data_IF_775089574349
#
_entry.id   IF_775089574349
#
_cell.length_a   1.000
_cell.length_b   1.000
_cell.length_c   1.000
_cell.angle_alpha   90.00
_cell.angle_beta   90.00
_cell.angle_gamma   90.00
#
_symmetry.space_group_name_H-M   'P 1'
#
loop_
_entity.id
_entity.type
_entity.pdbx_description
1 polymer ?
#
# COMPACT_ATOMS: atom_id res chain seq x y z
N UNK A 1 -23.53 -3.56 14.56
CA UNK A 1 -24.00 -3.45 13.80
C UNK A 1 -22.49 -4.34 12.64
N UNK A 2 -21.88 -3.22 12.12
CA UNK A 2 -20.71 -3.58 11.59
C UNK A 2 -19.71 -4.25 12.18
N UNK A 3 -19.64 -4.52 13.45
CA UNK A 3 -18.37 -5.15 14.36
C UNK A 3 -19.42 -6.32 14.11
N UNK A 4 -20.05 -6.97 14.08
CA UNK A 4 -21.04 -8.02 14.45
C UNK A 4 -21.42 -9.10 13.02
N UNK A 5 -21.43 -7.93 11.42
CA UNK A 5 -20.83 -8.67 10.21
C UNK A 5 -19.93 -8.74 10.31
N UNK A 6 -18.82 -8.18 10.67
CA UNK A 6 -17.57 -8.38 10.64
C UNK A 6 -17.23 -9.84 10.83
N UNK A 7 -17.66 -9.68 12.58
CA UNK A 7 -17.31 -11.29 13.07
C UNK A 7 -17.74 -12.54 12.04
N UNK A 8 -19.26 -12.19 12.16
CA UNK A 8 -19.75 -13.48 11.36
C UNK A 8 -19.43 -14.19 10.06
N UNK A 9 -18.45 -12.94 9.11
CA UNK A 9 -18.16 -13.02 8.04
C UNK A 9 -16.28 -13.62 7.95
N UNK A 10 -15.94 -13.29 8.63
CA UNK A 10 -14.62 -13.33 8.69
C UNK A 10 -13.71 -14.41 10.12
N UNK A 11 -14.60 -14.42 10.61
CA UNK A 11 -13.96 -15.60 11.68
C UNK A 11 -14.54 -16.44 11.87
N UNK A 12 -16.10 -16.82 11.52
CA UNK A 12 -16.85 -17.83 11.24
C UNK A 12 -17.49 -18.59 12.74
N UNK A 13 -17.52 -17.32 13.18
CA UNK A 13 -17.95 -17.03 14.92
C UNK A 13 -20.07 -17.42 14.52
N UNK A 14 -20.37 -17.88 14.98
CA UNK A 14 -22.06 -17.90 15.07
C UNK A 14 -22.62 -16.62 16.00
N UNK A 15 -23.28 -16.04 15.84
CA UNK A 15 -23.62 -15.06 16.64
C UNK A 15 -24.19 -15.72 18.02
N UNK A 16 -24.35 -16.79 18.54
CA UNK A 16 -24.94 -17.52 19.37
C UNK A 16 -23.60 -18.18 19.94
N UNK A 17 -22.41 -17.66 19.40
CA UNK A 17 -21.52 -18.91 20.47
C UNK A 17 -20.44 -17.92 21.20
N UNK A 18 -20.84 -16.37 21.36
CA UNK A 18 -20.36 -16.00 22.50
C UNK A 18 -20.88 -14.14 22.18
N UNK A 19 -21.57 -13.85 23.15
CA UNK A 19 -21.89 -12.52 23.55
C UNK A 19 -20.57 -11.77 23.98
N UNK A 20 -19.56 -12.68 24.81
CA UNK A 20 -18.38 -12.44 24.93
C UNK A 20 -17.58 -11.64 23.93
N UNK A 21 -17.58 -12.78 23.27
CA UNK A 21 -16.49 -12.38 21.85
C UNK A 21 -16.80 -11.09 21.11
N UNK A 22 -18.07 -11.11 20.89
CA UNK A 22 -18.77 -9.71 20.50
C UNK A 22 -18.98 -8.57 21.01
N UNK A 23 -18.54 -8.26 22.45
CA UNK A 23 -18.57 -7.78 23.42
C UNK A 23 -17.15 -6.85 23.59
N UNK A 24 -16.20 -8.14 23.56
CA UNK A 24 -15.04 -7.62 23.07
C UNK A 24 -14.56 -7.02 21.28
N UNK A 25 -15.36 -7.69 20.45
CA UNK A 25 -15.13 -6.66 19.23
C UNK A 25 -15.63 -5.53 19.37
N UNK A 26 -16.83 -5.01 20.49
CA UNK A 26 -17.47 -3.62 20.21
C UNK A 26 -16.57 -2.90 20.86
N UNK A 27 -15.88 -3.08 21.75
CA UNK A 27 -14.62 -2.35 22.57
C UNK A 27 -14.30 -1.94 21.94
N UNK A 28 -12.98 -2.97 21.13
CA UNK A 28 -12.12 -2.85 20.66
C UNK A 28 -12.32 -1.73 18.96
N UNK A 29 -13.56 -2.19 18.43
CA UNK A 29 -14.00 -0.82 17.44
C UNK A 29 -13.88 0.50 18.28
N UNK A 30 -14.63 0.45 19.11
CA UNK A 30 -14.67 2.12 20.03
C UNK A 30 -13.72 2.20 20.46
N UNK A 31 -12.45 1.59 21.10
CA UNK A 31 -11.27 2.13 21.34
C UNK A 31 -10.61 2.17 19.83
N UNK A 32 -10.43 1.89 18.79
CA UNK A 32 -9.80 1.85 17.50
C UNK A 32 -10.80 3.44 17.00
N UNK A 33 -12.08 3.23 17.00
CA UNK A 33 -12.85 4.47 16.41
C UNK A 33 -12.06 5.95 17.41
N UNK A 34 -12.22 5.59 18.27
CA UNK A 34 -11.58 7.10 19.11
C UNK A 34 -10.24 6.99 19.34
N UNK A 35 -9.32 6.16 19.00
CA UNK A 35 -7.67 6.52 18.71
C UNK A 35 -8.32 7.09 16.99
N UNK A 36 -8.79 6.67 16.05
CA UNK A 36 -8.77 7.20 14.70
C UNK A 36 -9.66 8.75 14.81
N UNK A 37 -10.49 9.10 15.85
CA UNK A 37 -10.91 9.85 15.85
C UNK A 37 -10.08 11.20 16.45
N UNK A 38 -9.12 10.54 17.56
CA UNK A 38 -8.13 11.94 18.69
C UNK A 38 -6.99 11.54 17.66
N UNK A 39 -6.36 10.65 16.53
CA UNK A 39 -5.26 10.24 16.01
C UNK A 39 -4.74 10.94 15.02
N UNK A 40 -5.51 11.86 14.76
CA UNK A 40 -4.85 12.98 13.40
C UNK A 40 -3.88 13.76 14.08
N UNK A 41 -3.09 13.99 15.15
CA UNK A 41 -2.16 13.89 15.80
C UNK A 41 -1.07 13.28 16.46
N UNK A 42 -1.29 12.02 16.93
CA UNK A 42 0.23 11.16 17.33
C UNK A 42 0.09 10.14 16.57
N UNK A 43 0.94 9.91 15.43
CA UNK A 43 2.36 9.22 15.15
C UNK A 43 3.19 9.79 14.94
N UNK A 44 4.22 10.74 15.74
CA UNK A 44 5.67 10.58 15.52
C UNK A 44 6.16 9.50 16.45
N UNK A 45 6.62 8.43 15.74
CA UNK A 45 7.57 8.01 16.15
C UNK A 45 8.56 7.72 15.37
N UNK A 46 9.40 7.59 14.95
CA UNK A 46 10.82 7.42 14.66
C UNK A 46 11.22 5.91 13.96
N UNK A 47 10.42 6.11 12.73
CA UNK A 47 11.38 5.07 11.81
C UNK A 47 10.81 5.94 10.57
N UNK A 48 11.98 6.27 9.99
CA UNK A 48 11.93 7.16 8.53
C UNK A 48 10.72 6.77 7.18
N UNK A 49 9.85 5.70 7.92
CA UNK A 49 9.02 5.33 6.74
C UNK A 49 8.07 6.31 5.67
N UNK A 50 7.95 7.30 6.47
CA UNK A 50 6.90 8.24 5.88
C UNK A 50 5.36 8.21 6.33
N UNK A 51 4.78 8.97 7.06
CA UNK A 51 3.03 8.52 6.92
C UNK A 51 2.12 8.89 5.93
N UNK A 52 1.62 7.75 5.40
CA UNK A 52 0.59 7.53 4.62
C UNK A 52 -0.56 8.40 5.09
N UNK A 53 -1.21 9.16 3.64
CA UNK A 53 -2.24 10.45 3.23
C UNK A 53 -3.11 10.19 2.25
N UNK A 54 -4.12 10.28 2.60
CA UNK A 54 -5.03 9.85 1.42
C UNK A 54 -5.13 11.30 0.84
N UNK A 55 -4.13 11.76 0.51
CA UNK A 55 -4.30 13.27 -0.61
C UNK A 55 -2.79 13.21 -0.40
N UNK A 56 -2.40 13.82 -1.59
CA UNK A 56 -1.04 14.37 -2.47
C UNK A 56 -0.42 14.94 -1.39
N UNK A 57 0.89 14.82 -0.34
CA UNK A 57 1.18 15.69 0.79
C UNK A 57 1.93 17.29 -0.43
N UNK A 58 1.76 18.10 0.80
CA UNK A 58 1.83 20.06 0.34
C UNK A 58 3.25 19.66 -0.54
N UNK A 59 3.43 20.30 -1.78
CA UNK A 59 5.02 20.66 -2.11
C UNK A 59 5.42 19.47 -3.19
N UNK A 60 4.33 18.31 -3.09
CA UNK A 60 4.63 17.67 -4.66
C UNK A 60 3.50 17.74 -5.33
N UNK A 61 4.36 17.89 -6.80
CA UNK A 61 3.46 18.44 -7.91
C UNK A 61 2.20 18.11 -8.56
N UNK A 62 1.63 18.43 -9.17
CA UNK A 62 0.08 18.06 -9.89
C UNK A 62 0.51 16.27 -10.30
N UNK A 63 -0.04 15.38 -9.75
CA UNK A 63 0.11 13.86 -9.70
C UNK A 63 -1.49 14.01 -10.60
N UNK A 64 -1.63 12.88 -11.81
CA UNK A 64 -2.82 12.43 -12.36
C UNK A 64 -2.99 11.73 -11.24
N UNK A 65 -3.98 11.25 -10.46
CA UNK A 65 -4.65 10.44 -9.41
C UNK A 65 -5.12 8.76 -10.53
N UNK A 66 -5.34 8.18 -9.83
CA UNK A 66 -5.45 6.37 -10.20
C UNK A 66 -7.52 6.89 -10.70
N UNK A 67 -7.11 6.68 -11.50
CA UNK A 67 -8.60 6.40 -12.09
C UNK A 67 -9.69 5.44 -11.49
N UNK A 68 -9.40 4.31 -10.67
CA UNK A 68 -10.26 3.60 -10.12
C UNK A 68 -10.72 2.51 -10.98
N UNK A 69 -10.14 2.68 -12.48
CA UNK A 69 -10.31 1.61 -13.53
C UNK A 69 -9.53 0.14 -13.46
N UNK A 70 -9.99 -1.11 -13.12
CA UNK A 70 -9.81 -2.25 -13.27
C UNK A 70 -9.07 -2.86 -15.05
N UNK A 71 -7.97 -2.30 -15.02
CA UNK A 71 -7.51 -2.62 -16.28
C UNK A 71 -7.06 -4.34 -16.54
N UNK A 72 -7.62 -4.65 -18.14
CA UNK A 72 -7.21 -5.76 -18.40
C UNK A 72 -5.99 -6.44 -17.94
N UNK A 73 -5.78 -7.75 -17.59
CA UNK A 73 -5.11 -8.79 -16.73
C UNK A 73 -4.86 -8.66 -15.38
N UNK A 74 -5.14 -7.60 -15.04
CA UNK A 74 -5.18 -7.33 -13.56
C UNK A 74 -6.03 -7.97 -12.54
N UNK A 75 -7.14 -9.34 -13.25
CA UNK A 75 -8.13 -9.91 -12.40
C UNK A 75 -7.31 -11.40 -11.87
N UNK A 76 -5.78 -11.51 -12.31
CA UNK A 76 -4.47 -11.94 -11.63
C UNK A 76 -3.97 -11.88 -10.15
N UNK A 77 -4.26 -10.74 -9.89
CA UNK A 77 -4.15 -10.31 -8.39
C UNK A 77 -5.61 -10.31 -8.02
N UNK A 78 -5.36 -10.57 -6.71
CA UNK A 78 -6.80 -10.19 -5.74
C UNK A 78 -6.51 -8.32 -5.54
N UNK A 79 -8.15 -8.13 -6.12
CA UNK A 79 -8.39 -6.76 -5.51
C UNK A 79 -8.23 -5.94 -4.59
N UNK A 80 -7.37 -4.88 -4.71
CA UNK A 80 -7.39 -4.41 -3.76
C UNK A 80 -6.07 -4.62 -2.36
N UNK A 81 -5.12 -5.52 -3.12
CA UNK A 81 -3.82 -5.55 -2.80
C UNK A 81 -3.09 -4.54 -3.27
N UNK A 82 -1.34 -4.37 -2.93
CA UNK A 82 -0.43 -3.82 -3.31
C UNK A 82 -0.12 -4.04 -4.52
N UNK A 83 -0.36 -5.23 -5.19
CA UNK A 83 -0.05 -5.75 -6.51
C UNK A 83 -0.63 -5.46 -7.41
N UNK A 84 -2.51 -5.86 -6.92
CA UNK A 84 -3.55 -5.03 -8.49
C UNK A 84 -3.16 -3.80 -8.37
N UNK A 85 -3.09 -2.84 -7.34
CA UNK A 85 -3.02 -1.50 -7.69
C UNK A 85 -1.98 -1.10 -8.60
N UNK A 86 -0.63 -1.70 -8.25
CA UNK A 86 0.17 -0.96 -8.78
C UNK A 86 0.56 -1.58 -10.68
N UNK A 87 -0.24 -2.74 -10.80
CA UNK A 87 -0.16 -3.21 -12.02
C UNK A 87 -1.39 -2.29 -12.34
N UNK A 88 -2.66 -1.89 -11.91
CA UNK A 88 -3.24 -0.85 -12.84
C UNK A 88 -3.02 -0.05 -12.86
N UNK A 89 -2.21 0.96 -11.67
CA UNK A 89 -1.94 2.34 -11.84
C UNK A 89 -0.77 2.28 -12.83
N UNK A 90 0.23 1.47 -13.25
CA UNK A 90 1.14 1.13 -14.47
C UNK A 90 0.41 1.44 -15.96
N UNK A 91 -0.85 0.44 -15.91
CA UNK A 91 -1.51 0.41 -16.84
C UNK A 91 -2.04 1.85 -17.62
N UNK A 92 -2.58 2.63 -16.41
CA UNK A 92 -3.33 3.54 -16.65
C UNK A 92 -2.35 4.77 -17.65
N UNK A 93 -0.96 4.20 -16.81
CA UNK A 93 0.06 5.21 -17.64
C UNK A 93 0.58 4.82 -18.92
N UNK A 94 0.19 3.45 -19.28
CA UNK A 94 0.83 3.07 -20.58
C UNK A 94 1.99 2.05 -20.13
N UNK A 95 2.14 1.90 -19.23
CA UNK A 95 3.28 1.51 -18.24
C UNK A 95 2.63 -0.11 -18.82
N UNK A 96 3.56 -1.80 -18.73
CA UNK A 96 3.07 -2.71 -18.99
C UNK A 96 4.14 -3.54 -18.08
N UNK A 97 3.10 -3.99 -16.58
CA UNK A 97 3.54 -5.29 -16.03
C UNK A 97 3.04 -6.59 -16.49
N UNK A 98 3.52 -7.62 -16.53
CA UNK A 98 3.17 -8.72 -16.37
C UNK A 98 1.82 -9.19 -15.61
N UNK A 99 1.16 -10.03 -16.22
CA UNK A 99 -0.19 -10.06 -15.26
C UNK A 99 -0.23 -11.01 -13.92
N UNK A 100 1.29 -11.48 -13.96
CA UNK A 100 1.65 -12.13 -12.60
C UNK A 100 3.74 -12.08 -11.99
N UNK A 101 3.28 -11.16 -11.08
CA UNK A 101 5.05 -10.08 -11.38
C UNK A 101 5.21 -11.24 -9.69
N UNK A 102 3.94 -12.09 -9.15
CA UNK A 102 4.85 -12.66 -7.52
C UNK A 102 4.42 -11.76 -6.61
N UNK A 103 4.57 -11.74 -5.15
CA UNK A 103 4.74 -10.80 -3.66
C UNK A 103 5.47 -9.72 -4.51
N UNK A 104 5.14 -8.26 -3.34
CA UNK A 104 5.21 -7.08 -4.16
C UNK A 104 7.02 -7.35 -3.34
N UNK A 105 7.49 -7.63 -2.87
CA UNK A 105 8.76 -7.51 -2.43
C UNK A 105 9.60 -8.47 -2.99
N UNK A 106 9.32 -9.17 -4.01
CA UNK A 106 9.82 -10.14 -5.29
C UNK A 106 9.75 -9.43 -6.76
N UNK A 107 8.89 -8.50 -7.20
CA UNK A 107 8.87 -7.78 -8.02
C UNK A 107 10.08 -7.41 -8.79
N UNK A 108 10.82 -7.29 -8.45
CA UNK A 108 12.45 -6.89 -8.52
C UNK A 108 13.45 -7.90 -8.70
N UNK A 109 13.15 -9.08 -8.73
CA UNK A 109 13.72 -10.54 -9.35
C UNK A 109 12.91 -11.09 -10.23
N UNK A 110 11.82 -10.53 -10.62
CA UNK A 110 11.11 -10.97 -11.80
C UNK A 110 11.93 -10.85 -12.94
N UNK A 111 12.05 -11.97 -13.60
CA UNK A 111 12.59 -12.29 -15.14
C UNK A 111 11.82 -11.76 -16.36
N UNK A 112 12.72 -11.04 -17.23
CA UNK A 112 12.20 -10.08 -18.44
C UNK A 112 11.89 -8.97 -17.51
N UNK A 113 12.51 -8.14 -16.57
CA UNK A 113 12.02 -6.79 -15.90
C UNK A 113 13.34 -6.16 -15.47
N UNK A 114 13.94 -5.42 -15.68
CA UNK A 114 15.06 -4.46 -15.40
C UNK A 114 14.56 -3.71 -14.00
N UNK A 115 15.32 -3.87 -12.92
CA UNK A 115 15.49 -3.11 -11.42
C UNK A 115 17.19 -2.44 -11.39
N UNK A 116 16.62 -1.56 -10.62
CA UNK A 116 17.96 -1.06 -9.29
C UNK A 116 17.26 -0.64 -8.44
N UNK A 117 18.47 0.03 -7.73
CA UNK A 117 17.99 0.86 -6.18
C UNK A 117 18.12 2.32 -6.42
N UNK A 118 18.61 2.71 -7.84
CA UNK A 118 18.35 3.96 -7.84
C UNK A 118 16.38 4.68 -7.93
N UNK A 119 16.24 5.70 -7.48
CA UNK A 119 15.29 6.51 -7.71
C UNK A 119 14.65 6.46 -9.15
N UNK A 120 13.40 5.92 -9.34
CA UNK A 120 13.13 6.30 -11.06
C UNK A 120 11.39 6.36 -10.79
N UNK A 121 11.30 7.59 -11.32
CA UNK A 121 9.94 8.18 -11.53
C UNK A 121 9.35 6.90 -12.81
N UNK A 122 7.68 6.33 -12.63
CA UNK A 122 6.84 5.68 -13.03
C UNK A 122 7.37 4.35 -13.02
N UNK A 123 7.97 3.75 -12.10
CA UNK A 123 8.48 2.66 -11.88
C UNK A 123 7.53 1.72 -10.88
N UNK A 124 7.69 0.84 -10.84
CA UNK A 124 6.99 -0.35 -9.71
C UNK A 124 8.30 -0.04 -8.59
N UNK A 125 8.05 0.10 -7.09
CA UNK A 125 8.47 0.00 -6.05
C UNK A 125 8.54 -1.00 -5.23
N UNK A 126 9.01 -2.38 -5.36
CA UNK A 126 9.32 -3.32 -4.53
C UNK A 126 10.12 -3.12 -3.47
N UNK A 127 9.37 -3.87 -1.94
CA UNK A 127 9.82 -3.47 -0.64
C UNK A 127 10.28 -4.71 -0.05
N UNK A 128 11.29 -5.40 -0.03
CA UNK A 128 12.06 -6.71 -0.15
C UNK A 128 11.10 -6.41 1.48
N UNK A 129 10.85 -8.23 2.42
CA UNK A 129 10.21 -8.48 3.72
C UNK A 129 10.89 -7.48 4.88
N UNK A 130 9.69 -6.87 5.60
CA UNK A 130 10.10 -6.05 6.32
C UNK A 130 10.83 -4.73 6.23
N UNK A 131 11.09 -4.67 5.01
CA UNK A 131 11.60 -2.85 5.12
C UNK A 131 10.96 -1.73 4.50
N UNK A 132 11.01 -0.80 5.90
CA UNK A 132 10.34 0.05 5.36
C UNK A 132 8.86 -0.11 5.92
N UNK A 133 8.72 -1.04 7.07
CA UNK A 133 6.89 -1.02 6.89
C UNK A 133 6.38 -2.14 6.45
N UNK A 134 6.70 -2.57 5.24
CA UNK A 134 6.52 -4.00 4.53
C UNK A 134 6.34 -5.06 5.37
N UNK A 135 5.17 -6.05 4.95
CA UNK A 135 4.87 -7.58 5.48
C UNK A 135 6.31 -7.89 5.38
N UNK A 136 6.43 -8.60 6.47
CA UNK A 136 7.24 -9.51 7.16
C UNK A 136 7.72 -10.84 6.23
N UNK A 137 6.74 -11.23 5.45
CA UNK A 137 6.46 -12.84 4.61
C UNK A 137 6.58 -12.31 3.11
N UNK A 138 5.89 -11.17 2.95
CA UNK A 138 5.47 -10.77 1.25
C UNK A 138 6.03 -9.70 1.05
N UNK A 139 6.59 -8.77 1.70
CA UNK A 139 7.10 -7.05 1.11
C UNK A 139 5.69 -6.96 0.96
N UNK A 140 6.05 -5.90 0.26
CA UNK A 140 5.06 -4.64 -0.56
C UNK A 140 5.82 -4.00 -1.84
N UNK A 141 5.10 -3.82 -2.51
CA UNK A 141 4.83 -2.77 -3.58
C UNK A 141 4.26 -1.63 -3.78
N UNK A 142 4.74 -0.50 -4.43
CA UNK A 142 3.78 0.98 -4.08
C UNK A 142 4.57 1.23 -5.87
N UNK A 143 3.90 2.00 -6.12
CA UNK A 143 4.29 2.90 -7.36
C UNK A 143 5.29 4.25 -7.32
N UNK A 144 6.06 4.46 -7.98
CA UNK A 144 7.34 5.86 -7.88
C UNK A 144 6.26 6.75 -8.42
N UNK A 145 5.33 7.79 -8.04
CA UNK A 145 5.08 8.79 -9.11
C UNK A 145 5.94 10.20 -9.06
N UNK A 146 6.79 9.87 -8.16
CA UNK A 146 7.58 11.72 -8.55
C UNK A 146 9.01 10.89 -7.96
N UNK A 147 10.34 11.61 -8.00
CA UNK A 147 11.17 11.84 -7.38
C UNK A 147 12.20 12.88 -7.47
N UNK A 148 12.39 13.81 -6.62
CA UNK A 148 12.73 15.17 -6.09
C UNK A 148 14.16 15.06 -6.55
N UNK A 149 15.45 16.31 -6.49
CA UNK A 149 16.63 16.22 -6.52
C UNK A 149 17.44 16.06 -5.54
N UNK A 150 16.85 15.88 -4.52
CA UNK A 150 17.48 15.22 -3.22
C UNK A 150 17.52 14.01 -2.48
N UNK A 151 16.63 13.28 -3.97
CA UNK A 151 16.54 11.47 -3.92
C UNK A 151 15.05 11.31 -3.22
N UNK A 152 14.63 11.94 -2.40
CA UNK A 152 13.47 11.64 -1.93
C UNK A 152 12.21 11.07 -2.88
N UNK A 153 11.48 10.15 -2.55
CA UNK A 153 10.42 9.97 -3.49
C UNK A 153 8.94 10.18 -3.04
N UNK A 154 7.80 10.08 -3.78
CA UNK A 154 6.76 10.24 -3.54
C UNK A 154 6.04 9.02 -4.61
N UNK A 155 5.51 8.08 -3.48
CA UNK A 155 4.63 6.78 -3.70
C UNK A 155 2.96 6.92 -3.71
N UNK A 156 2.70 6.20 -3.90
CA UNK A 156 1.45 5.74 -4.57
C UNK A 156 1.17 4.47 -4.13
N UNK A 157 -0.26 3.74 -3.37
CA UNK A 157 0.09 2.37 -3.08
C UNK A 157 -1.59 2.29 -2.32
N UNK A 158 -1.87 0.99 -2.35
CA UNK A 158 -2.94 -0.13 -1.78
C UNK A 158 -2.53 -0.76 -0.73
N UNK A 159 -3.59 -1.07 -0.04
CA UNK A 159 -3.23 -2.00 1.24
C UNK A 159 -2.55 -1.67 2.27
N UNK A 160 -2.50 -0.66 2.58
CA UNK A 160 -1.29 -0.26 4.09
C UNK A 160 -2.11 -0.04 5.14
N UNK A 161 -1.74 -0.50 5.94
CA UNK A 161 -1.94 -0.92 7.56
C UNK A 161 -2.53 0.72 7.71
N UNK A 162 -3.96 0.49 8.88
CA UNK A 162 -4.34 2.29 9.00
C UNK A 162 -5.27 2.29 7.47
N UNK A 163 -5.28 2.99 6.51
CA UNK A 163 -5.95 2.78 5.55
C UNK A 163 -7.05 2.00 5.24
N UNK A 164 -8.28 2.64 4.94
CA UNK A 164 -9.52 1.64 4.43
C UNK A 164 -9.12 0.75 3.35
N UNK A 165 -9.59 -0.45 3.09
CA UNK A 165 -9.81 -1.25 2.05
C UNK A 165 -9.95 -1.02 0.59
N UNK A 166 -9.33 -1.14 -0.34
CA UNK A 166 -9.43 -0.39 -1.89
C UNK A 166 -9.02 1.22 -1.68
N UNK A 167 -8.63 1.80 -0.72
CA UNK A 167 -8.33 3.12 -0.97
C UNK A 167 -6.50 3.55 -1.40
N UNK A 168 -6.54 4.33 -2.26
CA UNK A 168 -5.06 4.93 -2.52
C UNK A 168 -4.76 5.31 -1.08
N UNK A 169 -3.54 5.66 -0.79
CA UNK A 169 -2.64 6.61 -0.09
C UNK A 169 -1.37 6.83 -0.86
N UNK A 170 -1.13 7.75 -0.43
CA UNK A 170 0.52 8.18 -0.61
C UNK A 170 1.41 8.82 0.70
N UNK A 171 2.75 8.34 0.26
CA UNK A 171 3.37 8.73 1.08
C UNK A 171 4.82 9.04 0.40
N UNK A 172 6.04 9.99 0.98
CA UNK A 172 6.72 10.64 0.81
C UNK A 172 7.93 9.51 1.55
N UNK A 173 8.85 9.10 1.04
CA UNK A 173 9.88 8.27 1.24
C UNK A 173 11.43 8.97 1.11
N UNK A 174 12.03 9.27 2.76
CA UNK A 174 13.07 10.17 2.36
C UNK A 174 14.03 8.88 1.67
N UNK A 175 15.23 10.05 1.14
CA UNK A 175 16.40 9.79 0.25
C UNK A 175 17.14 8.60 0.43
N UNK A 176 17.85 8.39 2.18
CA UNK A 176 17.96 7.19 2.89
C UNK A 176 17.58 5.78 2.84
N UNK A 177 16.16 6.10 2.46
CA UNK A 177 15.28 5.24 2.95
C UNK A 177 15.14 4.68 1.20
N UNK A 178 14.92 5.33 0.27
CA UNK A 178 14.57 5.22 -0.75
C UNK A 178 15.61 4.57 -1.74
N UNK A 179 16.98 4.82 -1.31
CA UNK A 179 17.86 4.08 -1.64
C UNK A 179 18.01 2.41 -1.51
N UNK A 180 17.47 2.42 -0.60
CA UNK A 180 17.49 0.70 -0.04
C UNK A 180 16.21 -0.20 -0.73
N UNK A 181 15.22 0.77 -1.70
CA UNK A 181 14.08 0.27 -2.07
C UNK A 181 14.61 -0.22 -3.87
N UNK A 182 13.46 -1.14 -4.15
CA UNK A 182 14.16 -1.94 -5.50
C UNK A 182 13.10 -1.12 -6.50
N UNK A 183 13.65 -0.46 -7.48
CA UNK A 183 12.49 0.50 -8.78
C UNK A 183 12.46 -0.33 -10.16
N UNK A 184 11.81 -1.15 -10.16
CA UNK A 184 11.30 -1.84 -11.39
C UNK A 184 10.56 -1.08 -12.61
N UNK A 185 11.47 -1.59 -13.45
CA UNK A 185 11.06 -0.62 -15.15
C UNK A 185 9.97 -1.32 -15.79
N UNK A 186 8.82 -0.75 -15.58
CA UNK A 186 7.37 -1.86 -16.73
C UNK A 186 8.15 -1.70 -18.20
N UNK A 187 7.14 -2.44 -19.05
CA UNK A 187 7.34 -2.44 -20.69
C UNK A 187 6.71 -1.28 -21.48
#
# INVERSE_FOLDING_TARGET
QAARDWSQYYEGVAISDSQTKVSEIEEWAEIIYDILKEGQTVFSQDNNTGTSSLSIPEGWGSISQYDGHAYEGSASYPAGQCTWYVYNRAKQLGIQFDSYMGNGGDWFRKPGFSSSQTPKKHTAVSFVQGLAGSDPTYGHVAFCEEVRSDGSILISEMNVYGVPAMTVSYRVIDSGTARQLWYVDGR
#
